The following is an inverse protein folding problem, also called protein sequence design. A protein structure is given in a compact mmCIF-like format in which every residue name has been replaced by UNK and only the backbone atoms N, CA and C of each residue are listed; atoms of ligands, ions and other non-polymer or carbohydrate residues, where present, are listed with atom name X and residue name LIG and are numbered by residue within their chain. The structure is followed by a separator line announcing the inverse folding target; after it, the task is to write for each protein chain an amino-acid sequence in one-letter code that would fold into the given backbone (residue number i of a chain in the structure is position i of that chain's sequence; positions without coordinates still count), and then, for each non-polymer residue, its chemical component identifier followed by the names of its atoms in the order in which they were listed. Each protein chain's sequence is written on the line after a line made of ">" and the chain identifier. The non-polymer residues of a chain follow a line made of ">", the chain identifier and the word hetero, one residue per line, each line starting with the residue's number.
data_IF_731588976216
#
_entry.id   IF_731588976216
#
_cell.length_a   1.000
_cell.length_b   1.000
_cell.length_c   1.000
_cell.angle_alpha   90.00
_cell.angle_beta   90.00
_cell.angle_gamma   90.00
#
_symmetry.space_group_name_H-M   'P 1'
#
loop_
_entity.id
_entity.type
_entity.pdbx_description
1 polymer ?
#
# COMPACT_ATOMS: atom_id res chain seq x y z
N UNK A 1 8.56 23.04 38.24
CA UNK A 1 9.36 22.46 37.30
C UNK A 1 8.76 21.05 36.09
N UNK A 2 8.13 20.85 35.00
CA UNK A 2 7.91 19.65 34.88
C UNK A 2 8.68 19.25 33.11
N UNK A 3 8.47 18.10 33.48
CA UNK A 3 9.88 17.74 32.02
C UNK A 3 8.65 17.33 30.69
N UNK A 4 8.57 18.00 29.92
CA UNK A 4 8.47 17.68 28.70
C UNK A 4 8.98 16.49 28.05
N UNK A 5 7.91 14.98 27.84
CA UNK A 5 8.27 13.58 27.11
C UNK A 5 8.11 14.07 25.84
N UNK A 6 8.69 14.33 24.64
CA UNK A 6 8.09 13.77 23.52
C UNK A 6 7.79 12.61 22.93
N UNK A 7 6.76 12.19 22.08
CA UNK A 7 6.28 10.85 21.94
C UNK A 7 6.97 10.87 20.50
N UNK A 8 8.28 10.06 20.23
CA UNK A 8 8.97 9.62 19.23
C UNK A 8 7.24 8.83 18.24
N UNK A 9 7.24 9.60 17.38
CA UNK A 9 6.24 8.67 16.07
C UNK A 9 7.25 7.62 15.24
N UNK A 10 7.34 6.58 15.39
CA UNK A 10 7.80 6.01 14.46
C UNK A 10 6.51 4.99 13.69
N UNK A 11 6.68 5.18 12.12
CA UNK A 11 5.33 4.61 11.35
C UNK A 11 5.68 3.20 11.75
N UNK A 12 4.26 2.70 12.19
CA UNK A 12 3.80 1.45 12.36
C UNK A 12 3.11 0.86 10.96
N UNK A 13 4.24 0.09 10.40
CA UNK A 13 3.99 -0.72 9.35
C UNK A 13 3.02 -1.97 10.32
N UNK A 14 2.12 -1.87 10.20
CA UNK A 14 1.05 -3.26 10.66
C UNK A 14 0.86 -4.07 9.41
N UNK A 15 1.67 -4.63 8.96
CA UNK A 15 0.96 -5.72 8.13
C UNK A 15 -0.20 -6.29 8.61
N UNK A 16 -1.37 -5.51 8.53
CA UNK A 16 -2.53 -5.91 8.55
C UNK A 16 -2.83 -7.35 7.45
N UNK A 17 -2.17 -8.04 7.82
CA UNK A 17 -2.82 -9.75 7.20
C UNK A 17 -3.53 -10.10 7.81
N UNK A 18 -5.22 -10.67 7.58
CA UNK A 18 -5.67 -11.64 7.77
C UNK A 18 -6.29 -12.71 6.79
N UNK A 19 -5.38 -13.16 6.25
CA UNK A 19 -5.25 -14.86 6.25
C UNK A 19 -4.28 -15.49 6.36
N UNK A 20 -4.78 -16.32 7.71
CA UNK A 20 -4.15 -17.36 8.48
C UNK A 20 -4.03 -18.25 7.35
N UNK A 21 -2.78 -18.88 6.23
CA UNK A 21 -2.70 -20.00 5.97
C UNK A 21 -1.69 -20.75 7.12
N UNK A 22 -2.28 -22.07 7.43
CA UNK A 22 -1.80 -22.84 8.26
C UNK A 22 -1.04 -23.56 7.25
N UNK A 23 0.45 -23.59 7.97
CA UNK A 23 1.55 -24.75 7.99
C UNK A 23 3.04 -23.90 8.30
N UNK A 24 2.85 -24.24 9.82
CA UNK A 24 4.29 -23.45 10.52
C UNK A 24 5.05 -24.79 9.72
N UNK A 25 6.45 -23.60 9.46
CA UNK A 25 8.19 -24.09 9.97
C UNK A 25 8.42 -23.57 10.93
N UNK A 26 8.86 -23.60 12.30
CA UNK A 26 8.95 -22.87 13.30
C UNK A 26 10.76 -22.63 13.35
N UNK A 27 11.33 -21.68 13.07
CA UNK A 27 12.48 -21.28 13.51
C UNK A 27 12.88 -21.08 15.18
N UNK A 28 12.69 -21.76 15.86
CA UNK A 28 13.69 -21.35 17.15
C UNK A 28 14.68 -20.79 17.62
N UNK A 29 15.15 -20.24 17.37
CA UNK A 29 16.32 -19.77 17.91
C UNK A 29 16.01 -19.51 19.21
N UNK A 30 16.90 -20.01 20.20
CA UNK A 30 16.63 -19.98 22.00
C UNK A 30 17.83 -18.76 22.54
N UNK A 31 17.67 -18.03 22.82
CA UNK A 31 18.72 -17.28 23.91
C UNK A 31 19.14 -17.87 24.29
N UNK A 32 20.95 -17.96 24.68
CA UNK A 32 21.65 -18.84 25.42
C UNK A 32 21.66 -17.68 26.64
N UNK A 33 21.85 -17.27 28.03
CA UNK A 33 22.36 -16.45 28.83
C UNK A 33 23.59 -16.88 28.95
N UNK A 34 24.47 -16.23 28.80
CA UNK A 34 25.98 -16.30 29.51
C UNK A 34 26.21 -14.99 30.48
N UNK A 35 26.41 -15.50 32.03
CA UNK A 35 26.70 -14.13 33.09
C UNK A 35 28.27 -14.50 32.50
N UNK A 36 28.70 -12.69 32.90
CA UNK A 36 30.45 -12.35 33.15
C UNK A 36 30.43 -11.32 33.84
N UNK A 37 30.99 -11.17 34.96
CA UNK A 37 31.57 -10.36 35.96
C UNK A 37 31.94 -9.14 35.23
N UNK A 38 32.04 -8.19 36.38
CA UNK A 38 32.60 -7.32 35.95
C UNK A 38 33.97 -6.60 36.43
N UNK A 39 34.89 -6.84 35.58
CA UNK A 39 36.33 -6.66 35.80
C UNK A 39 37.28 -5.97 34.95
N UNK A 40 37.94 -4.81 34.88
CA UNK A 40 38.83 -4.17 33.67
C UNK A 40 39.06 -4.27 32.72
N UNK A 41 38.95 -3.33 32.06
CA UNK A 41 39.27 -3.05 30.05
C UNK A 41 40.41 -2.45 30.42
N UNK A 42 41.80 -2.95 29.29
CA UNK A 42 42.97 -3.09 29.44
C UNK A 42 42.95 -1.29 28.54
N UNK A 43 44.16 -0.80 28.31
CA UNK A 43 43.75 0.23 27.39
C UNK A 43 44.46 -0.20 25.93
N UNK A 44 43.10 -0.14 24.69
CA UNK A 44 43.54 -0.29 23.75
C UNK A 44 44.87 0.61 23.04
N UNK A 45 44.86 0.33 21.66
CA UNK A 45 46.10 1.07 20.76
C UNK A 45 45.28 2.27 20.57
N UNK A 46 45.97 3.55 19.78
CA UNK A 46 45.29 4.36 19.08
C UNK A 46 45.00 3.94 17.95
N UNK A 47 43.59 4.74 17.83
CA UNK A 47 42.73 4.38 16.28
C UNK A 47 43.50 5.45 15.28
N UNK A 48 44.28 4.79 14.35
CA UNK A 48 44.64 5.66 13.06
C UNK A 48 43.54 6.89 12.64
N UNK A 49 43.92 8.20 12.54
CA UNK A 49 43.25 9.21 12.03
C UNK A 49 42.27 8.82 10.57
N UNK A 50 40.97 8.45 10.49
CA UNK A 50 40.22 8.74 8.88
C UNK A 50 40.46 10.22 8.96
N UNK A 51 41.60 10.21 7.74
CA UNK A 51 41.20 11.44 6.87
C UNK A 51 40.22 11.86 6.59
N UNK A 52 39.39 12.99 6.11
CA UNK A 52 38.36 13.50 5.93
C UNK A 52 38.63 13.84 4.69
N UNK A 53 38.69 13.12 3.87
CA UNK A 53 39.01 13.54 2.33
C UNK A 53 38.36 12.97 1.48
N UNK A 54 37.11 14.16 1.02
CA UNK A 54 37.02 13.99 -0.31
C UNK A 54 35.37 13.87 -0.44
N UNK A 55 34.63 15.38 -0.47
CA UNK A 55 33.66 15.86 -0.90
C UNK A 55 33.35 16.00 -2.24
N UNK A 56 32.75 15.33 -3.29
CA UNK A 56 32.83 15.49 -4.79
C UNK A 56 31.45 13.77 -4.73
N UNK A 57 31.10 13.10 -3.83
CA UNK A 57 30.35 11.85 -4.42
C UNK A 57 28.67 12.82 -3.70
N UNK A 58 28.17 13.91 -4.42
CA UNK A 58 26.80 14.33 -4.11
C UNK A 58 25.82 13.75 -5.18
N UNK A 59 25.16 12.44 -4.01
CA UNK A 59 24.04 12.03 -4.65
C UNK A 59 23.05 13.34 -4.84
N UNK A 60 22.03 12.84 -5.57
CA UNK A 60 21.12 13.85 -5.80
C UNK A 60 20.54 14.31 -4.06
N UNK A 61 20.41 15.33 -4.08
CA UNK A 61 20.12 15.20 -2.49
C UNK A 61 18.84 14.96 -2.06
N UNK A 62 18.27 13.87 -0.85
CA UNK A 62 17.50 12.94 -0.79
C UNK A 62 15.88 13.68 -0.90
N UNK A 63 16.47 15.20 -0.70
CA UNK A 63 15.41 16.23 -0.44
C UNK A 63 14.48 16.35 -2.34
N UNK A 64 15.85 16.28 -3.03
CA UNK A 64 15.23 16.75 -4.53
C UNK A 64 14.49 15.41 -5.44
N UNK A 65 14.53 14.25 -4.66
CA UNK A 65 14.12 13.00 -5.11
C UNK A 65 12.93 12.71 -4.49
N UNK A 66 12.90 13.34 -3.09
CA UNK A 66 11.54 12.99 -2.45
C UNK A 66 10.32 14.10 -2.46
N UNK A 67 10.94 15.31 -3.00
CA UNK A 67 9.86 16.60 -3.44
C UNK A 67 9.33 16.25 -5.06
N UNK A 68 10.26 15.25 -5.84
CA UNK A 68 9.33 14.60 -7.40
C UNK A 68 8.69 13.96 -6.80
N UNK A 69 8.94 13.01 -6.29
CA UNK A 69 8.39 11.44 -5.88
C UNK A 69 6.88 12.05 -5.17
N UNK A 70 7.03 12.80 -4.54
CA UNK A 70 5.73 13.03 -3.55
C UNK A 70 5.02 14.07 -4.60
N UNK A 71 5.45 15.04 -5.58
CA UNK A 71 4.94 15.71 -6.83
C UNK A 71 4.03 14.89 -7.50
N UNK A 72 5.27 13.61 -8.09
CA UNK A 72 3.82 12.38 -9.13
C UNK A 72 3.25 11.93 -8.21
N UNK A 73 3.19 11.65 -7.13
CA UNK A 73 2.28 11.08 -5.88
C UNK A 73 1.08 12.02 -6.15
N UNK A 74 1.19 12.91 -5.74
CA UNK A 74 0.40 13.81 -5.29
C UNK A 74 -0.76 14.50 -6.69
N UNK A 75 0.31 14.22 -7.93
CA UNK A 75 -0.20 14.01 -9.52
C UNK A 75 -1.84 13.19 -9.98
N UNK A 76 -0.99 11.94 -9.43
CA UNK A 76 -1.39 10.81 -9.86
C UNK A 76 -2.26 10.52 -9.00
N UNK A 77 -2.67 10.62 -7.35
CA UNK A 77 -3.56 10.94 -6.75
C UNK A 77 -5.03 11.69 -7.27
N UNK A 78 -4.88 12.69 -7.81
CA UNK A 78 -5.45 13.93 -8.02
C UNK A 78 -6.23 13.04 -9.19
N UNK A 79 -5.59 12.56 -10.73
CA UNK A 79 -6.01 11.96 -11.30
C UNK A 79 -6.79 10.75 -10.80
N UNK A 80 -6.40 9.70 -9.78
CA UNK A 80 -6.71 8.87 -9.93
C UNK A 80 -8.79 9.34 -9.22
N UNK A 81 -8.08 10.19 -8.09
CA UNK A 81 -9.70 11.00 -7.13
C UNK A 81 -10.81 10.91 -8.29
N UNK A 82 -10.16 11.59 -9.76
CA UNK A 82 -11.17 12.52 -10.75
C UNK A 82 -11.79 10.94 -11.44
N UNK A 83 -10.98 10.41 -12.37
CA UNK A 83 -11.41 9.11 -13.00
C UNK A 83 -12.34 8.18 -12.11
N UNK A 84 -12.44 8.00 -10.92
CA UNK A 84 -13.03 7.44 -9.71
C UNK A 84 -14.18 8.15 -9.25
N UNK A 85 -14.21 9.70 -9.34
CA UNK A 85 -15.20 10.34 -8.89
C UNK A 85 -15.31 10.42 -7.18
N UNK A 86 -13.94 10.31 -6.56
CA UNK A 86 -13.99 9.76 -5.53
C UNK A 86 -14.45 11.49 -4.42
N UNK A 87 -15.56 11.44 -3.05
CA UNK A 87 -14.96 12.53 -2.38
C UNK A 87 -14.07 13.33 -1.90
N UNK A 88 -12.82 13.93 -2.50
CA UNK A 88 -12.14 14.79 -2.61
C UNK A 88 -11.86 15.79 -2.61
N UNK A 89 -11.21 16.46 -1.89
CA UNK A 89 -10.86 18.14 -1.98
C UNK A 89 -9.38 17.99 -3.27
N UNK A 90 -10.20 18.71 -4.60
CA UNK A 90 -9.50 18.28 -5.97
C UNK A 90 -9.01 19.81 -6.46
N UNK A 91 -7.99 20.15 -6.29
CA UNK A 91 -6.59 19.05 -6.90
C UNK A 91 -6.06 18.68 -5.35
N UNK A 92 -5.79 17.97 -5.38
CA UNK A 92 -5.23 16.95 -4.04
C UNK A 92 -3.86 17.76 -3.75
N UNK A 93 -3.03 18.56 -2.62
CA UNK A 93 -2.49 19.18 -2.44
C UNK A 93 -1.76 18.70 -1.13
N UNK A 94 -0.53 19.46 -0.90
CA UNK A 94 0.13 19.02 0.50
C UNK A 94 -0.59 19.25 1.52
N UNK A 95 -1.06 20.44 1.39
CA UNK A 95 -1.86 20.57 2.87
C UNK A 95 -3.57 19.88 2.90
N UNK A 96 -3.84 18.99 1.86
CA UNK A 96 -4.62 17.84 2.17
C UNK A 96 -4.34 16.90 2.70
N UNK A 97 -3.23 16.30 3.03
CA UNK A 97 -2.33 15.32 3.27
C UNK A 97 -2.06 15.29 4.67
N UNK A 98 -2.35 14.07 5.78
CA UNK A 98 -2.45 13.35 6.58
C UNK A 98 -1.09 12.50 7.04
N UNK A 99 -0.38 11.94 5.90
CA UNK A 99 0.86 11.28 5.68
C UNK A 99 1.60 11.37 4.15
N UNK A 100 2.62 11.33 4.32
CA UNK A 100 3.16 11.36 2.69
C UNK A 100 4.35 9.90 2.94
N UNK A 101 4.59 9.45 2.61
CA UNK A 101 5.58 8.13 2.43
C UNK A 101 6.22 8.25 1.15
N UNK A 102 7.38 8.14 0.82
CA UNK A 102 8.61 8.12 -0.40
C UNK A 102 9.60 7.16 0.08
N UNK A 103 9.75 5.94 -0.78
CA UNK A 103 10.37 4.81 -0.40
C UNK A 103 12.34 5.69 -0.83
N UNK A 104 13.25 4.99 0.00
CA UNK A 104 14.36 5.28 -0.45
C UNK A 104 14.63 5.01 -1.59
N UNK A 105 15.43 5.92 -2.82
CA UNK A 105 15.92 5.38 -4.32
C UNK A 105 16.19 4.38 -4.47
N UNK A 106 17.53 3.34 -3.37
CA UNK A 106 17.74 1.73 -3.82
C UNK A 106 16.52 0.83 -3.74
N UNK A 107 14.95 1.63 -2.31
CA UNK A 107 14.27 0.62 -2.51
C UNK A 107 13.15 0.93 -3.66
N UNK A 108 13.16 1.69 -4.09
CA UNK A 108 12.52 2.18 -5.59
C UNK A 108 13.04 1.56 -6.52
N UNK A 109 14.59 1.24 -7.01
CA UNK A 109 14.74 0.29 -8.04
C UNK A 109 14.61 -0.94 -7.95
N UNK A 110 14.86 -1.45 -6.44
CA UNK A 110 14.80 -2.82 -6.14
C UNK A 110 13.14 -3.47 -6.41
N UNK A 111 12.23 -2.58 -5.87
CA UNK A 111 11.03 -3.28 -5.82
C UNK A 111 9.55 -2.63 -6.79
N UNK A 112 10.13 -1.63 -7.04
CA UNK A 112 8.82 -0.43 -8.24
C UNK A 112 8.28 0.34 -7.46
N UNK A 113 8.70 0.34 -5.98
CA UNK A 113 8.03 1.10 -5.30
C UNK A 113 8.53 2.57 -4.83
N UNK A 114 7.09 3.30 -5.45
CA UNK A 114 7.41 5.02 -5.07
C UNK A 114 7.44 5.62 -3.58
N UNK A 115 6.23 5.21 -2.90
CA UNK A 115 5.43 5.35 -2.30
C UNK A 115 4.35 5.49 -1.90
N UNK A 116 3.40 6.49 -1.09
CA UNK A 116 2.05 6.28 -0.24
C UNK A 116 1.73 7.91 -0.26
N UNK A 117 0.62 8.32 -0.13
CA UNK A 117 0.27 9.76 0.05
C UNK A 117 -1.71 9.23 0.55
N UNK A 118 -1.78 10.18 1.89
CA UNK A 118 -2.70 9.37 2.77
C UNK A 118 -3.68 11.35 2.86
N UNK A 119 -5.18 11.16 2.30
CA UNK A 119 -5.67 12.49 2.79
C UNK A 119 -6.82 12.03 3.74
N UNK A 120 -7.56 12.60 4.00
CA UNK A 120 -8.86 12.20 5.16
C UNK A 120 -9.63 11.51 4.60
N UNK A 121 -10.05 10.91 3.27
CA UNK A 121 -10.68 9.94 2.47
C UNK A 121 -10.11 9.02 2.31
N UNK A 122 -8.94 8.76 1.72
CA UNK A 122 -8.26 7.51 0.85
C UNK A 122 -6.56 7.79 1.14
N UNK A 123 -5.70 6.82 0.78
CA UNK A 123 -5.09 6.75 0.67
C UNK A 123 -4.76 5.97 -0.56
N UNK A 124 -3.66 6.54 -1.49
CA UNK A 124 -3.08 6.19 -2.75
C UNK A 124 -1.85 5.79 -2.62
N UNK A 125 -1.47 4.42 -3.36
CA UNK A 125 -0.30 3.88 -3.35
C UNK A 125 0.41 3.56 -4.61
N UNK A 126 1.65 4.12 -5.01
CA UNK A 126 2.27 3.64 -6.53
C UNK A 126 3.34 2.91 -6.31
N UNK A 127 3.40 1.76 -6.80
CA UNK A 127 4.23 0.44 -6.23
C UNK A 127 4.64 -0.70 -7.71
N UNK A 128 3.40 -1.40 -7.52
CA UNK A 128 3.74 -2.19 -8.77
C UNK A 128 4.22 -1.64 -10.34
N UNK A 129 5.92 -2.12 -10.07
CA UNK A 129 6.34 -1.23 -11.67
C UNK A 129 5.74 0.40 -11.70
N UNK A 130 6.27 1.01 -10.65
CA UNK A 130 5.97 2.45 -10.67
C UNK A 130 4.70 3.09 -11.25
N UNK A 131 3.76 1.92 -10.90
CA UNK A 131 2.01 2.58 -11.39
C UNK A 131 1.47 2.65 -10.06
N UNK A 132 0.53 3.52 -9.86
CA UNK A 132 -0.53 3.28 -9.30
C UNK A 132 -1.43 1.56 -9.17
N UNK A 133 -1.17 1.21 -8.14
CA UNK A 133 -1.59 -0.18 -7.94
C UNK A 133 -2.75 -0.91 -6.84
N UNK A 134 -2.96 0.75 -5.95
CA UNK A 134 -3.55 0.63 -4.52
C UNK A 134 -4.40 1.96 -4.25
N UNK A 135 -5.61 1.82 -4.32
CA UNK A 135 -6.11 2.75 -2.89
C UNK A 135 -7.20 1.98 -2.08
N UNK A 136 -7.53 2.69 -0.88
CA UNK A 136 -7.87 2.44 0.61
C UNK A 136 -8.72 3.11 1.17
N UNK A 137 -9.61 3.37 1.67
CA UNK A 137 -10.02 4.48 2.62
C UNK A 137 -9.89 4.59 3.59
N UNK A 138 -9.50 5.33 4.35
CA UNK A 138 -8.16 5.52 5.66
C UNK A 138 -9.30 5.44 6.89
N UNK A 139 -10.73 5.53 7.12
CA UNK A 139 -11.47 5.19 8.06
C UNK A 139 -12.34 3.95 8.23
N UNK A 140 -11.86 2.83 7.35
CA UNK A 140 -12.60 1.90 6.94
C UNK A 140 -13.39 1.56 8.59
N UNK A 141 -12.47 0.97 9.65
CA UNK A 141 -13.18 0.48 10.70
C UNK A 141 -14.28 1.16 10.97
N UNK A 142 -14.23 2.29 11.51
CA UNK A 142 -15.51 3.47 11.63
C UNK A 142 -16.90 3.43 10.53
N UNK A 143 -16.32 3.20 9.33
CA UNK A 143 -17.07 2.89 8.60
C UNK A 143 -17.80 1.69 8.47
N UNK A 144 -16.92 0.30 8.16
CA UNK A 144 -18.09 -0.53 8.61
C UNK A 144 -18.48 -0.95 9.82
N UNK A 145 -18.01 -0.62 11.03
CA UNK A 145 -18.92 -0.63 12.59
C UNK A 145 -20.21 0.43 12.03
N UNK A 146 -20.51 1.63 11.41
CA UNK A 146 -21.40 1.92 11.02
C UNK A 146 -22.47 1.19 10.21
N UNK A 147 -21.88 1.28 9.29
CA UNK A 147 -22.56 0.16 8.50
C UNK A 147 -23.32 -1.05 8.42
N UNK A 148 -22.16 -2.47 9.59
CA UNK A 148 -22.77 -3.04 10.38
C UNK A 148 -24.40 -2.59 11.05
N UNK A 149 -24.36 -1.42 11.78
CA UNK A 149 -25.31 -1.02 12.59
C UNK A 149 -26.91 -0.53 11.64
N UNK A 150 -26.86 -0.27 10.34
CA UNK A 150 -27.41 0.47 9.90
C UNK A 150 -27.86 0.18 8.53
N UNK A 151 -27.23 -1.17 8.04
CA UNK A 151 -27.20 -1.35 6.50
C UNK A 151 -27.54 -3.00 6.65
N UNK A 152 -27.73 -4.00 7.57
CA UNK A 152 -27.85 -5.12 7.54
C UNK A 152 -29.20 -5.44 6.41
N UNK A 153 -28.69 -6.79 5.31
CA UNK A 153 -30.07 -6.58 4.32
C UNK A 153 -30.36 -8.40 4.61
N UNK A 154 -31.59 -8.35 4.13
CA UNK A 154 -32.29 -10.35 4.04
C UNK A 154 -31.46 -10.43 2.73
N UNK A 155 -31.13 -11.29 2.79
CA UNK A 155 -29.98 -12.30 1.65
C UNK A 155 -30.85 -12.38 0.30
N UNK A 156 -32.17 -12.53 0.33
CA UNK A 156 -32.72 -12.37 -0.98
C UNK A 156 -32.15 -10.91 -1.36
N UNK A 157 -31.77 -9.63 -0.77
CA UNK A 157 -31.60 -8.93 -1.95
C UNK A 157 -29.89 -8.86 -2.17
N UNK A 158 -29.14 -9.63 -2.00
CA UNK A 158 -28.23 -10.31 -2.54
C UNK A 158 -28.01 -9.98 -3.85
N UNK A 159 -26.99 -9.25 -4.47
CA UNK A 159 -26.92 -8.38 -5.53
C UNK A 159 -25.45 -8.28 -6.12
N UNK A 160 -24.86 -9.58 -6.59
CA UNK A 160 -23.20 -10.15 -6.88
C UNK A 160 -23.05 -9.32 -8.19
N UNK A 161 -24.35 -9.54 -8.75
CA UNK A 161 -24.07 -9.22 -10.33
C UNK A 161 -23.56 -7.61 -10.50
N UNK A 162 -24.25 -6.18 -10.05
CA UNK A 162 -24.49 -5.13 -9.77
C UNK A 162 -23.13 -5.07 -8.80
N UNK A 163 -22.80 -5.45 -7.41
CA UNK A 163 -21.54 -5.36 -7.23
C UNK A 163 -20.42 -5.66 -8.58
N UNK A 164 -20.20 -6.81 -9.43
CA UNK A 164 -18.93 -6.83 -10.44
C UNK A 164 -19.31 -5.48 -11.04
N UNK A 165 -20.24 -5.49 -12.01
CA UNK A 165 -20.79 -4.24 -13.05
C UNK A 165 -19.77 -2.77 -12.51
N UNK A 166 -19.96 -2.41 -11.22
CA UNK A 166 -19.53 -1.87 -10.41
C UNK A 166 -17.83 -1.60 -10.11
N UNK A 167 -17.22 -2.95 -9.92
CA UNK A 167 -15.94 -3.21 -9.60
C UNK A 167 -15.26 -3.40 -11.00
N UNK A 168 -15.70 -3.75 -12.14
CA UNK A 168 -15.09 -3.64 -13.13
C UNK A 168 -15.44 -2.31 -13.79
N UNK A 169 -16.62 -1.50 -13.96
CA UNK A 169 -16.28 0.12 -14.16
C UNK A 169 -15.34 0.74 -13.67
N UNK A 170 -15.21 0.90 -12.48
CA UNK A 170 -13.54 1.40 -11.44
C UNK A 170 -12.17 1.04 -11.76
N UNK A 171 -12.38 -0.23 -11.92
CA UNK A 171 -10.92 -0.95 -12.71
C UNK A 171 -10.75 -0.45 -13.67
N UNK A 172 -11.92 -0.27 -14.66
CA UNK A 172 -11.48 0.14 -16.09
C UNK A 172 -11.92 1.93 -16.09
N UNK A 173 -11.66 2.71 -15.32
CA UNK A 173 -11.62 3.93 -14.93
C UNK A 173 -10.34 4.50 -14.78
N UNK A 174 -9.74 3.57 -14.00
CA UNK A 174 -8.18 3.53 -13.47
C UNK A 174 -7.47 2.50 -14.38
N UNK A 175 -8.09 2.72 -15.72
CA UNK A 175 -6.97 1.83 -17.04
C UNK A 175 -6.75 0.63 -16.84
N UNK A 176 -7.38 -0.18 -15.85
CA UNK A 176 -7.32 -1.82 -15.62
C UNK A 176 -7.31 -2.75 -16.83
N UNK A 177 -7.31 -3.87 -17.58
CA UNK A 177 -7.31 -4.14 -18.52
C UNK A 177 -8.35 -5.19 -17.99
N UNK A 178 -9.74 -4.98 -17.80
CA UNK A 178 -10.73 -5.97 -17.51
C UNK A 178 -10.90 -7.01 -18.13
N UNK A 179 -10.83 -6.89 -19.52
CA UNK A 179 -11.24 -7.95 -20.38
C UNK A 179 -9.80 -9.09 -19.73
N UNK A 180 -8.72 -8.55 -19.93
CA UNK A 180 -7.50 -9.59 -19.61
C UNK A 180 -7.45 -10.46 -18.64
N UNK A 181 -8.29 -9.60 -17.21
CA UNK A 181 -8.20 -10.21 -16.39
C UNK A 181 -9.46 -10.98 -16.52
N UNK A 182 -10.43 -11.04 -16.62
CA UNK A 182 -11.61 -12.03 -17.02
C UNK A 182 -11.10 -13.07 -17.88
N UNK A 183 -10.58 -13.27 -18.85
CA UNK A 183 -9.86 -13.67 -19.17
C UNK A 183 -9.09 -15.46 -18.66
N UNK A 184 -8.16 -14.58 -18.51
CA UNK A 184 -6.93 -15.19 -17.24
C UNK A 184 -6.63 -15.13 -16.18
N UNK A 185 -7.89 -14.80 -15.24
CA UNK A 185 -7.87 -15.73 -13.47
C UNK A 185 -9.68 -16.19 -13.50
N UNK A 186 -9.74 -16.71 -12.53
CA UNK A 186 -11.15 -16.89 -11.80
C UNK A 186 -11.62 -15.28 -11.26
N UNK A 187 -12.95 -15.31 -11.37
CA UNK A 187 -13.41 -13.88 -10.80
C UNK A 187 -14.10 -15.16 -9.34
N UNK A 188 -14.41 -14.17 -8.56
CA UNK A 188 -14.87 -14.67 -6.98
C UNK A 188 -15.47 -13.30 -6.81
N UNK A 189 -16.79 -13.71 -6.53
CA UNK A 189 -17.37 -12.62 -5.97
C UNK A 189 -18.42 -13.05 -4.26
N UNK A 190 -17.42 -12.28 -3.28
CA UNK A 190 -17.67 -12.90 -1.74
C UNK A 190 -18.48 -11.42 -1.58
N UNK A 191 -19.66 -11.56 -0.49
CA UNK A 191 -20.55 -10.87 -0.08
C UNK A 191 -20.07 -11.00 1.67
N UNK A 192 -19.63 -9.83 2.61
CA UNK A 192 -20.01 -9.79 3.73
C UNK A 192 -20.94 -10.44 4.60
N UNK A 193 -20.76 -11.76 5.30
CA UNK A 193 -21.86 -12.07 5.90
C UNK A 193 -21.33 -12.58 7.44
N UNK A 194 -21.56 -11.72 8.37
CA UNK A 194 -21.74 -11.57 10.19
C UNK A 194 -22.02 -13.24 10.52
N UNK A 195 -21.29 -13.91 11.35
CA UNK A 195 -21.55 -14.79 11.25
C UNK A 195 -22.61 -15.26 12.37
N UNK A 196 -22.86 -14.34 13.41
CA UNK A 196 -24.43 -14.48 14.21
C UNK A 196 -25.37 -14.07 12.82
N UNK A 197 -25.16 -12.87 11.97
CA UNK A 197 -25.96 -12.93 11.06
C UNK A 197 -26.32 -13.31 9.87
N UNK A 198 -25.63 -14.61 9.77
CA UNK A 198 -26.08 -15.75 8.39
C UNK A 198 -26.89 -16.57 9.02
N UNK A 199 -27.14 -16.99 10.14
CA UNK A 199 -28.41 -17.47 10.32
C UNK A 199 -29.24 -17.27 10.47
N UNK A 200 -29.70 -16.01 10.64
CA UNK A 200 -30.41 -14.93 10.54
C UNK A 200 -30.67 -14.38 8.90
N UNK A 201 -30.21 -14.99 8.06
CA UNK A 201 -30.75 -14.43 6.72
C UNK A 201 -30.17 -13.62 6.40
N UNK A 202 -28.92 -12.82 6.86
CA UNK A 202 -28.69 -11.42 6.57
C UNK A 202 -27.40 -11.35 6.38
N UNK A 203 -27.60 -10.13 5.50
CA UNK A 203 -25.81 -9.81 5.15
C UNK A 203 -25.38 -8.33 4.85
N UNK A 204 -24.21 -8.27 5.31
CA UNK A 204 -23.72 -6.59 4.96
C UNK A 204 -23.57 -6.48 3.52
N UNK A 205 -24.37 -5.18 2.95
CA UNK A 205 -23.73 -5.00 1.60
C UNK A 205 -22.40 -4.42 1.19
N UNK A 206 -21.35 -5.03 1.57
CA UNK A 206 -20.37 -5.00 1.53
C UNK A 206 -19.32 -6.03 0.70
N UNK A 207 -18.84 -6.10 -0.40
CA UNK A 207 -18.52 -7.30 -1.61
C UNK A 207 -17.46 -6.82 -1.44
N UNK A 208 -16.69 -8.12 -1.50
CA UNK A 208 -15.13 -8.61 -2.37
C UNK A 208 -15.73 -9.45 -3.81
N UNK A 209 -15.03 -8.53 -4.90
CA UNK A 209 -14.73 -9.07 -5.85
C UNK A 209 -13.37 -8.95 -6.39
N UNK A 210 -12.77 -10.27 -6.60
CA UNK A 210 -11.50 -10.38 -6.82
C UNK A 210 -11.12 -11.69 -8.30
N UNK A 211 -10.21 -11.06 -8.26
CA UNK A 211 -9.73 -11.82 -9.57
C UNK A 211 -8.39 -13.11 -8.79
N UNK A 212 -8.65 -14.22 -9.50
CA UNK A 212 -6.86 -15.01 -9.05
C UNK A 212 -6.44 -15.74 -10.07
N UNK A 213 -5.25 -15.85 -9.90
CA UNK A 213 -4.65 -16.86 -11.27
C UNK A 213 -4.18 -18.34 -11.02
N UNK A 214 -4.87 -18.62 -10.04
CA UNK A 214 -4.63 -19.88 -8.83
C UNK A 214 -5.55 -20.61 -8.43
N UNK A 215 -5.46 -21.84 -7.63
CA UNK A 215 -5.89 -22.39 -6.65
C UNK A 215 -6.41 -21.60 -5.22
N UNK A 216 -6.54 -21.67 -4.09
CA UNK A 216 -6.91 -20.74 -3.01
C UNK A 216 -5.79 -20.87 -2.58
N UNK A 217 -5.04 -19.17 -2.07
CA UNK A 217 -4.33 -18.93 -1.28
C UNK A 217 -2.80 -18.32 -2.19
N UNK A 218 -3.24 -17.81 -3.53
CA UNK A 218 -2.09 -17.30 -4.48
C UNK A 218 -2.23 -15.86 -4.45
N UNK A 219 -3.11 -15.15 -3.48
CA UNK A 219 -3.35 -14.02 -3.82
C UNK A 219 -4.13 -13.16 -4.61
N UNK A 220 -4.57 -12.22 -4.74
CA UNK A 220 -5.98 -11.85 -5.57
C UNK A 220 -4.58 -10.91 -7.04
N UNK A 221 -5.05 -11.26 -7.97
CA UNK A 221 -4.38 -10.37 -9.14
C UNK A 221 -4.75 -8.80 -8.86
N UNK A 222 -6.63 -8.98 -8.62
CA UNK A 222 -6.94 -7.78 -9.19
C UNK A 222 -8.18 -7.89 -7.73
N UNK A 223 -8.25 -6.86 -7.09
CA UNK A 223 -9.49 -6.75 -5.96
C UNK A 223 -9.86 -5.60 -5.65
N UNK A 224 -11.70 -5.69 -5.57
CA UNK A 224 -12.23 -4.49 -5.09
C UNK A 224 -13.20 -4.86 -3.93
N UNK A 225 -12.87 -3.95 -2.95
CA UNK A 225 -14.34 -3.76 -2.19
C UNK A 225 -15.06 -2.83 -2.00
N UNK A 226 -16.16 -2.98 -2.35
CA UNK A 226 -17.11 -2.24 -2.03
C UNK A 226 -18.15 -2.28 -1.25
N UNK A 227 -18.88 -0.98 -1.02
CA UNK A 227 -20.07 -1.14 -0.31
C UNK A 227 -21.12 -0.48 -1.25
N UNK A 228 -22.30 -1.20 -1.30
CA UNK A 228 -22.92 -1.32 -2.52
C UNK A 228 -24.25 0.10 -2.51
N UNK A 229 -25.10 0.47 -1.48
CA UNK A 229 -26.01 1.12 -1.12
C UNK A 229 -24.97 2.27 -1.36
N UNK A 230 -23.99 2.99 -1.06
CA UNK A 230 -23.63 4.43 -0.96
C UNK A 230 -22.48 4.40 -2.15
N UNK A 231 -22.40 3.12 -2.92
CA UNK A 231 -20.98 2.82 -3.61
C UNK A 231 -20.05 3.45 -3.61
N UNK A 232 -19.78 2.83 -2.71
CA UNK A 232 -18.45 3.58 -2.11
C UNK A 232 -17.10 2.65 -1.89
N UNK A 233 -16.36 2.77 -2.66
CA UNK A 233 -14.78 2.22 -2.94
C UNK A 233 -14.52 2.25 -1.57
N UNK A 234 -13.88 0.83 -0.90
CA UNK A 234 -13.28 0.79 0.49
C UNK A 234 -11.93 0.17 0.13
N UNK A 235 -11.89 -0.05 -0.42
CA UNK A 235 -10.52 -0.63 -1.12
C UNK A 235 -10.61 -1.29 -2.66
N UNK A 236 -9.39 -0.72 -3.54
CA UNK A 236 -9.38 -1.32 -4.81
C UNK A 236 -7.71 -1.70 -5.04
N UNK A 237 -7.24 -2.69 -5.46
CA UNK A 237 -5.77 -3.05 -5.39
C UNK A 237 -5.68 -3.90 -6.88
N UNK A 238 -4.46 -3.91 -7.59
CA UNK A 238 -4.41 -4.19 -8.84
C UNK A 238 -2.81 -4.95 -8.26
N UNK A 239 -2.17 -6.09 -7.90
CA UNK A 239 -1.19 -6.59 -7.81
C UNK A 239 -0.25 -7.29 -9.12
N UNK A 240 -0.58 -7.36 -9.82
CA UNK A 240 -0.45 -7.91 -11.38
C UNK A 240 0.10 -6.66 -12.38
N UNK A 241 1.41 -5.92 -12.74
CA UNK A 241 1.09 -4.90 -13.66
C UNK A 241 0.95 -5.19 -14.74
N UNK A 242 1.08 -6.51 -15.07
CA UNK A 242 0.65 -7.26 -16.79
C UNK A 242 -0.67 -6.48 -17.05
N UNK A 243 -1.82 -6.41 -16.40
CA UNK A 243 -3.16 -5.70 -16.03
C UNK A 243 -3.67 -4.36 -15.87
N UNK A 244 -2.59 -3.68 -15.70
CA UNK A 244 -2.20 -2.22 -15.18
C UNK A 244 -1.97 -1.41 -16.42
N UNK A 245 -2.43 -0.76 -17.66
CA UNK A 245 -2.24 -0.10 -18.42
C UNK A 245 -1.64 1.43 -17.65
N UNK A 246 -1.92 1.69 -16.68
CA UNK A 246 -1.01 3.19 -16.45
C UNK A 246 0.22 3.31 -16.92
N UNK A 247 0.40 4.33 -17.28
CA UNK A 247 1.56 4.52 -17.34
C UNK A 247 2.43 4.31 -16.07
N UNK A 248 3.83 4.10 -15.83
CA UNK A 248 4.67 4.07 -14.49
C UNK A 248 4.92 5.60 -14.62
N UNK A 249 5.08 6.38 -13.29
CA UNK A 249 5.33 7.59 -13.06
C UNK A 249 7.10 7.51 -13.14
N UNK A 250 7.33 8.34 -14.21
CA UNK A 250 9.28 8.64 -14.53
C UNK A 250 9.40 9.62 -13.79
N UNK A 251 10.80 9.10 -12.59
CA UNK A 251 11.49 9.88 -12.19
C UNK A 251 12.90 10.24 -12.33
N UNK A 252 12.81 11.33 -13.02
CA UNK A 252 14.33 11.77 -13.41
C UNK A 252 15.41 11.54 -12.85
N UNK A 253 14.99 11.92 -11.60
CA UNK A 253 16.46 11.56 -10.75
C UNK A 253 16.49 10.12 -10.85
N UNK A 254 15.97 9.21 -10.96
CA UNK A 254 16.22 8.19 -10.45
C UNK A 254 16.93 7.53 -11.75
N UNK A 255 16.51 8.10 -13.29
CA UNK A 255 17.84 7.93 -13.85
C UNK A 255 19.27 8.70 -13.83
N UNK A 256 19.29 9.50 -13.25
CA UNK A 256 20.75 9.94 -12.63
C UNK A 256 21.52 8.88 -11.77
N UNK A 257 20.25 8.63 -10.65
CA UNK A 257 21.27 7.50 -9.77
C UNK A 257 21.62 6.43 -11.00
N UNK A 258 21.21 5.76 -11.33
CA UNK A 258 20.71 4.50 -12.38
C UNK A 258 22.59 5.22 -13.20
N UNK A 259 22.74 5.87 -14.18
CA UNK A 259 23.94 6.38 -15.06
C UNK A 259 24.81 6.53 -14.18
N UNK A 260 24.84 7.10 -13.21
CA UNK A 260 26.47 7.30 -12.16
C UNK A 260 26.74 5.86 -11.75
N UNK A 261 25.78 4.64 -11.11
CA UNK A 261 26.29 3.57 -10.85
C UNK A 261 26.87 2.69 -11.93
N UNK A 262 26.13 2.68 -13.31
CA UNK A 262 26.92 2.06 -14.29
C UNK A 262 28.19 2.91 -14.63
N UNK A 263 28.86 3.93 -14.41
CA UNK A 263 29.91 5.00 -14.45
C UNK A 263 31.19 4.55 -13.63
N UNK A 264 30.50 4.58 -12.44
CA UNK A 264 31.34 4.08 -11.12
C UNK A 264 31.86 2.80 -11.05
N UNK A 265 31.44 1.49 -12.10
CA UNK A 265 31.82 0.46 -12.23
C UNK A 265 31.28 -0.99 -10.58
N UNK A 266 30.77 -0.36 -9.50
CA UNK A 266 30.18 -0.19 -8.46
C UNK A 266 28.94 -1.98 -8.80
N UNK A 267 29.29 -2.70 -9.45
CA UNK A 267 28.35 -3.80 -9.37
C UNK A 267 28.43 -4.79 -8.29
#
# INVERSE_FOLDING_TARGET
>A
MGRNSKPTCLPRFVLSWPFRSLLGIAWTIAPRAFGADPGQTPPGPAEPAITNATAANAHPPAESFKQEATRLLLQEATRVAVELHLPESLPIVETNLLEAFVAPPHIVLLDGGIGTVTTINYTYCVSKAWKFCYLERYRQQEDRRRWYADSLRPLRELDKRAAYQMATQWLGAVSVNVAALNRDCRLRIEAFMPVADRKRGKFLPLYWVYWTKGGMGHGSVAFVELFAPTRTIVQLRVEDPAYNNRQPLHLASLDAITERRQKTGDN
#
